data_IF_735625630259
#
_entry.id   IF_735625630259
#
_cell.length_a   1.000
_cell.length_b   1.000
_cell.length_c   1.000
_cell.angle_alpha   90.00
_cell.angle_beta   90.00
_cell.angle_gamma   90.00
#
_symmetry.space_group_name_H-M   'P 1'
#
loop_
_entity.id
_entity.type
_entity.pdbx_description
1 polymer ?
#
# COMPACT_ATOMS: atom_id res chain seq x y z
N UNK A 1 48.16 -0.14 -33.36
CA UNK A 1 48.53 -0.40 -34.96
C UNK A 1 47.64 0.69 -35.19
N UNK A 2 48.34 1.91 -35.54
CA UNK A 2 47.78 3.53 -35.89
C UNK A 2 47.32 4.05 -34.69
N UNK A 3 47.46 5.48 -34.60
CA UNK A 3 48.58 6.54 -34.81
C UNK A 3 48.61 7.45 -33.86
N UNK A 4 50.30 7.29 -33.57
CA UNK A 4 50.66 8.51 -32.66
C UNK A 4 50.48 10.12 -33.51
N UNK A 5 50.28 11.12 -33.00
CA UNK A 5 51.00 12.67 -33.32
C UNK A 5 49.64 13.84 -33.15
N UNK A 6 50.24 14.74 -32.72
CA UNK A 6 49.44 16.18 -32.57
C UNK A 6 49.63 17.12 -31.53
N UNK A 7 50.84 17.25 -31.20
CA UNK A 7 51.34 18.47 -30.09
C UNK A 7 51.31 19.60 -30.44
N UNK A 8 50.66 20.79 -30.14
CA UNK A 8 50.62 21.91 -30.66
C UNK A 8 50.38 22.95 -29.06
N UNK A 9 51.39 23.27 -28.67
CA UNK A 9 51.58 24.53 -27.59
C UNK A 9 50.97 25.77 -28.54
N UNK A 10 49.84 26.58 -27.53
CA UNK A 10 50.40 28.35 -27.74
C UNK A 10 49.70 28.39 -26.51
N UNK A 11 51.13 29.01 -25.57
CA UNK A 11 50.82 29.49 -24.63
C UNK A 11 50.43 31.38 -24.49
N UNK A 12 49.57 31.88 -24.29
CA UNK A 12 49.38 33.12 -23.74
C UNK A 12 48.13 33.54 -23.75
N UNK A 13 47.71 34.10 -22.33
CA UNK A 13 47.06 35.08 -22.18
C UNK A 13 46.84 35.23 -20.74
N UNK A 14 47.73 35.33 -19.83
CA UNK A 14 47.07 35.61 -18.39
C UNK A 14 46.28 37.06 -18.43
N UNK A 15 45.42 37.14 -18.39
CA UNK A 15 43.85 37.98 -17.72
C UNK A 15 43.25 37.42 -16.37
N UNK A 16 43.79 37.67 -15.52
CA UNK A 16 43.60 37.41 -13.92
C UNK A 16 42.11 37.81 -13.72
N UNK A 17 41.43 37.55 -14.42
CA UNK A 17 39.53 37.44 -13.73
C UNK A 17 39.90 37.05 -12.22
N UNK A 18 40.11 37.58 -11.47
CA UNK A 18 39.96 37.13 -9.93
C UNK A 18 38.60 36.71 -9.73
N UNK A 19 38.58 35.18 -9.97
CA UNK A 19 37.68 33.96 -10.11
C UNK A 19 37.58 33.52 -8.78
N UNK A 20 37.03 34.75 -7.88
CA UNK A 20 37.16 33.98 -6.24
C UNK A 20 35.91 33.53 -6.35
N UNK A 21 35.68 32.63 -7.62
CA UNK A 21 34.16 31.82 -6.88
C UNK A 21 34.62 30.81 -5.83
N UNK A 22 34.90 31.41 -4.46
CA UNK A 22 34.91 30.36 -3.64
C UNK A 22 33.82 29.27 -3.55
N UNK A 23 33.64 28.03 -3.72
CA UNK A 23 33.41 27.02 -3.91
C UNK A 23 31.81 27.40 -3.03
N UNK A 24 30.84 27.61 -3.27
CA UNK A 24 29.79 27.79 -2.49
C UNK A 24 29.49 26.52 -1.69
N UNK A 25 29.89 26.86 -0.37
CA UNK A 25 29.22 25.79 0.41
C UNK A 25 28.17 24.29 -0.46
N UNK A 26 28.96 23.42 -0.16
CA UNK A 26 28.01 22.42 -1.11
C UNK A 26 26.86 22.37 0.19
N UNK A 27 26.57 22.42 1.59
CA UNK A 27 25.69 22.79 2.11
C UNK A 27 24.23 24.21 1.62
N UNK A 28 24.91 25.22 0.85
CA UNK A 28 23.86 25.95 0.78
C UNK A 28 23.14 25.96 -0.54
N UNK A 29 23.76 25.04 -1.60
CA UNK A 29 23.40 24.37 -2.74
C UNK A 29 22.21 23.62 -2.69
N UNK A 30 21.82 23.22 -1.51
CA UNK A 30 20.86 22.53 -1.24
C UNK A 30 19.57 23.15 -0.93
N UNK A 31 19.39 23.88 -0.64
CA UNK A 31 18.06 24.58 -0.38
C UNK A 31 17.31 25.25 -2.05
N UNK A 32 16.50 24.51 -2.17
CA UNK A 32 15.26 24.62 -3.78
C UNK A 32 15.20 25.86 -3.65
N UNK A 33 14.49 26.86 -3.54
CA UNK A 33 13.80 28.24 -3.01
C UNK A 33 14.76 28.99 -2.68
N UNK A 34 15.88 29.18 -2.17
CA UNK A 34 16.80 30.27 -1.86
C UNK A 34 17.73 30.15 -3.45
N UNK A 35 18.12 28.62 -3.99
CA UNK A 35 19.02 28.56 -5.28
C UNK A 35 17.93 29.56 -6.66
N UNK A 36 16.74 29.04 -6.12
CA UNK A 36 15.71 29.92 -7.13
C UNK A 36 15.90 31.18 -6.63
N UNK A 37 16.12 32.35 -5.97
CA UNK A 37 15.98 33.10 -5.65
C UNK A 37 17.46 33.50 -5.79
N UNK A 38 18.33 33.31 -5.75
CA UNK A 38 19.71 33.65 -6.30
C UNK A 38 19.65 33.79 -8.05
N UNK A 39 19.05 33.14 -8.87
CA UNK A 39 19.07 32.86 -10.10
C UNK A 39 18.61 34.88 -10.28
N UNK A 40 19.18 35.00 -11.68
CA UNK A 40 18.94 36.35 -11.93
C UNK A 40 17.48 36.89 -12.31
N UNK A 41 16.54 37.45 -11.61
CA UNK A 41 14.99 37.82 -12.33
C UNK A 41 15.19 37.76 -14.19
N UNK A 42 14.22 37.11 -14.13
CA UNK A 42 13.80 37.03 -15.94
C UNK A 42 14.57 36.29 -16.10
N UNK A 43 15.40 35.49 -16.12
CA UNK A 43 16.21 34.24 -16.79
C UNK A 43 15.29 33.14 -16.73
N UNK A 44 16.02 32.38 -18.18
CA UNK A 44 14.95 31.05 -18.54
C UNK A 44 14.73 29.95 -17.11
N UNK A 45 15.84 30.33 -16.99
CA UNK A 45 16.30 29.26 -15.70
C UNK A 45 15.75 29.47 -14.42
N UNK A 46 15.31 30.94 -14.09
CA UNK A 46 14.65 31.24 -12.88
C UNK A 46 13.03 30.81 -13.07
N UNK A 47 12.20 30.80 -14.56
CA UNK A 47 11.18 30.56 -14.93
C UNK A 47 10.91 29.23 -14.66
N UNK A 48 11.90 28.34 -15.16
CA UNK A 48 11.82 26.64 -15.26
C UNK A 48 11.62 26.66 -13.60
N UNK A 49 12.87 26.74 -13.23
CA UNK A 49 12.81 26.79 -11.64
C UNK A 49 11.45 26.47 -10.63
N UNK A 50 11.30 28.15 -10.98
CA UNK A 50 10.00 28.32 -10.27
C UNK A 50 8.73 27.42 -11.14
N UNK A 51 8.54 27.10 -12.27
CA UNK A 51 7.67 26.26 -12.38
C UNK A 51 7.53 24.81 -12.07
N UNK A 52 8.70 24.55 -11.35
CA UNK A 52 8.94 22.85 -11.14
C UNK A 52 8.80 22.98 -9.53
N UNK A 53 9.24 23.99 -8.64
CA UNK A 53 8.32 24.32 -7.80
C UNK A 53 6.77 24.66 -7.15
N UNK A 54 6.68 25.07 -8.25
CA UNK A 54 4.81 25.28 -8.37
C UNK A 54 4.15 24.16 -8.59
N UNK A 55 4.88 23.14 -9.48
CA UNK A 55 4.00 21.91 -9.75
C UNK A 55 4.25 20.90 -8.59
N UNK A 56 5.36 20.86 -7.86
CA UNK A 56 5.77 19.91 -6.83
C UNK A 56 4.48 20.49 -5.75
N UNK A 57 4.08 21.84 -5.62
CA UNK A 57 3.67 21.91 -4.01
C UNK A 57 2.25 21.96 -4.68
N UNK A 58 1.86 22.28 -5.77
CA UNK A 58 0.47 22.01 -6.54
C UNK A 58 0.33 20.33 -6.33
N UNK A 59 1.26 19.36 -6.60
CA UNK A 59 0.67 18.15 -6.68
C UNK A 59 0.94 17.38 -4.80
N UNK A 60 1.73 18.42 -3.90
CA UNK A 60 1.86 17.74 -2.35
C UNK A 60 0.25 18.43 -1.62
N UNK A 61 -0.27 19.65 -2.40
CA UNK A 61 -1.83 20.04 -1.85
C UNK A 61 -2.53 18.22 -2.04
N UNK A 62 -2.04 18.33 -3.33
CA UNK A 62 -3.54 17.66 -4.17
C UNK A 62 -3.48 15.98 -3.28
N UNK A 63 -2.05 15.87 -3.00
CA UNK A 63 -2.11 14.48 -2.10
C UNK A 63 -2.57 14.59 -0.62
N UNK A 64 -2.10 15.99 -0.21
CA UNK A 64 -2.95 16.32 1.53
C UNK A 64 -4.22 16.02 1.06
N UNK A 65 -4.94 16.44 0.24
CA UNK A 65 -6.46 16.76 0.51
C UNK A 65 -6.66 15.02 0.23
N UNK A 66 -6.41 14.42 -0.56
CA UNK A 66 -6.90 13.18 -0.88
C UNK A 66 -6.41 11.89 0.10
N UNK A 67 -5.46 12.34 1.07
CA UNK A 67 -5.16 11.59 2.04
C UNK A 67 -5.96 12.12 3.55
N UNK A 68 -6.32 13.15 3.19
CA UNK A 68 -7.02 13.75 4.54
C UNK A 68 -8.72 13.24 4.44
N UNK A 69 -8.59 12.97 2.80
CA UNK A 69 -10.20 12.57 2.95
C UNK A 69 -10.27 10.93 2.63
N UNK A 70 -8.94 10.61 3.05
CA UNK A 70 -9.00 8.96 2.92
C UNK A 70 -8.93 9.28 4.52
N UNK A 71 -8.63 9.84 5.58
CA UNK A 71 -8.58 9.49 7.12
C UNK A 71 -9.80 9.83 7.59
N UNK A 72 -10.67 10.51 6.93
CA UNK A 72 -12.01 11.07 7.19
C UNK A 72 -12.12 9.82 7.46
N UNK A 73 -12.87 9.16 5.91
CA UNK A 73 -13.52 7.76 6.00
C UNK A 73 -13.38 7.08 6.25
N UNK A 74 -11.51 6.65 6.94
CA UNK A 74 -11.40 5.66 7.69
C UNK A 74 -11.60 6.17 9.27
N UNK A 75 -11.40 6.95 9.33
CA UNK A 75 -12.00 7.54 10.88
C UNK A 75 -13.64 7.38 11.32
N UNK A 76 -14.58 7.59 10.08
CA UNK A 76 -15.68 7.78 10.10
C UNK A 76 -15.98 6.35 10.31
N UNK A 77 -15.70 5.22 9.46
CA UNK A 77 -15.74 3.69 9.94
C UNK A 77 -15.51 3.08 11.16
N UNK A 78 -13.92 3.75 11.59
CA UNK A 78 -13.81 2.95 13.15
C UNK A 78 -15.00 3.66 14.23
N UNK A 79 -15.35 4.88 14.15
CA UNK A 79 -16.34 5.21 15.03
C UNK A 79 -17.90 4.83 15.01
N UNK A 80 -18.11 4.49 13.29
CA UNK A 80 -19.45 4.21 13.19
C UNK A 80 -19.12 2.53 13.92
N UNK A 81 -18.68 1.79 13.59
CA UNK A 81 -18.30 0.37 14.32
C UNK A 81 -18.19 0.75 15.68
N UNK A 82 -17.49 1.42 15.92
CA UNK A 82 -17.56 1.54 17.74
C UNK A 82 -18.63 2.19 18.57
N UNK A 83 -19.34 2.83 17.75
CA UNK A 83 -20.65 3.22 18.56
C UNK A 83 -22.01 2.12 18.39
N UNK A 84 -21.73 1.33 17.55
CA UNK A 84 -22.49 -0.60 17.26
C UNK A 84 -21.67 -1.64 18.22
N UNK A 85 -20.72 -1.08 19.16
CA UNK A 85 -20.28 -1.61 20.67
C UNK A 85 -19.75 -2.92 19.77
N UNK A 86 -18.96 -2.77 18.27
CA UNK A 86 -18.43 -4.10 17.63
C UNK A 86 -16.61 -3.65 17.82
N UNK A 87 -16.10 -4.43 17.66
CA UNK A 87 -14.50 -4.51 17.50
C UNK A 87 -14.25 -3.89 16.21
N UNK A 88 -13.66 -2.41 16.05
CA UNK A 88 -12.91 -2.32 14.95
C UNK A 88 -11.64 -3.84 13.97
N UNK A 89 -11.65 -3.54 12.95
CA UNK A 89 -10.73 -4.84 12.20
C UNK A 89 -9.46 -4.04 12.58
N UNK A 90 -8.35 -4.89 12.68
CA UNK A 90 -6.72 -4.07 12.69
C UNK A 90 -6.83 -3.41 11.30
N UNK A 91 -7.66 -4.06 10.50
CA UNK A 91 -7.00 -3.71 8.63
C UNK A 91 -7.60 -1.59 8.62
N UNK A 92 -8.67 -1.45 9.03
CA UNK A 92 -8.94 -0.23 9.47
C UNK A 92 -8.26 0.78 10.48
N UNK A 93 -7.33 0.28 11.14
CA UNK A 93 -6.94 1.26 11.99
C UNK A 93 -5.22 1.36 11.29
N UNK A 94 -4.65 0.51 10.37
CA UNK A 94 -3.74 0.24 9.09
C UNK A 94 -3.85 1.43 8.38
N UNK A 95 -4.95 1.15 7.34
CA UNK A 95 -5.65 1.89 6.67
C UNK A 95 -5.64 3.95 6.88
N UNK A 96 -6.26 4.09 8.27
CA UNK A 96 -5.58 4.94 8.92
C UNK A 96 -4.45 5.46 9.10
N UNK A 97 -3.57 4.33 9.89
CA UNK A 97 -2.39 4.86 10.00
C UNK A 97 -1.46 5.45 8.58
N UNK A 98 -1.78 4.53 7.45
CA UNK A 98 -1.48 4.92 6.36
C UNK A 98 -1.75 6.14 5.63
N UNK A 99 -3.32 6.78 5.84
CA UNK A 99 -3.52 7.98 5.44
C UNK A 99 -2.47 8.99 6.33
N UNK A 100 -2.77 8.97 7.60
CA UNK A 100 -1.83 9.95 8.47
C UNK A 100 -0.54 10.03 8.18
N UNK A 101 0.22 9.52 7.87
CA UNK A 101 1.42 9.49 7.39
C UNK A 101 1.73 9.98 5.85
N UNK A 102 0.17 9.79 5.30
CA UNK A 102 0.68 10.72 3.71
C UNK A 102 0.18 11.60 4.03
N UNK A 103 -0.26 12.53 5.31
CA UNK A 103 -1.21 13.57 5.64
C UNK A 103 0.34 14.14 6.17
N UNK A 104 1.22 13.44 6.88
CA UNK A 104 2.39 14.46 7.78
C UNK A 104 3.29 14.50 6.77
N UNK A 105 3.85 13.63 5.46
CA UNK A 105 4.58 13.89 4.76
C UNK A 105 4.31 15.23 3.91
N UNK A 106 3.18 15.10 3.59
CA UNK A 106 2.58 16.15 2.53
C UNK A 106 2.50 17.25 3.19
N UNK A 107 2.38 17.43 4.48
CA UNK A 107 2.75 19.07 5.33
C UNK A 107 4.02 19.39 5.47
N UNK A 108 4.71 17.87 5.48
CA UNK A 108 6.42 18.08 6.05
C UNK A 108 6.66 18.81 4.72
N UNK A 109 6.56 18.13 3.23
CA UNK A 109 7.07 18.65 1.81
C UNK A 109 6.75 20.06 1.95
N UNK A 110 5.41 20.32 2.07
CA UNK A 110 4.89 21.16 1.93
C UNK A 110 5.19 22.34 3.06
N UNK A 111 5.97 22.50 4.23
CA UNK A 111 6.25 23.42 5.05
C UNK A 111 7.86 23.60 4.39
N UNK A 112 8.66 21.96 4.08
CA UNK A 112 10.02 22.55 3.56
C UNK A 112 9.80 23.23 2.37
N UNK A 113 9.20 23.20 1.39
CA UNK A 113 9.47 23.96 0.26
C UNK A 113 9.41 25.93 0.43
N UNK A 114 8.79 25.73 1.62
CA UNK A 114 8.42 27.69 2.03
C UNK A 114 8.95 27.73 3.24
N UNK A 115 9.94 27.11 3.55
CA UNK A 115 10.82 27.83 4.98
C UNK A 115 11.68 28.40 4.44
N UNK A 116 11.68 29.49 4.89
CA UNK A 116 13.02 30.65 5.04
C UNK A 116 14.82 29.71 4.53
N UNK A 117 14.66 28.71 5.95
CA UNK A 117 16.02 27.98 6.02
C UNK A 117 16.30 27.07 4.88
N UNK A 118 15.18 26.87 3.69
CA UNK A 118 15.07 25.22 3.48
C UNK A 118 15.26 23.89 3.51
N UNK A 119 14.86 22.86 2.67
CA UNK A 119 14.85 21.77 3.95
C UNK A 119 16.17 21.14 2.56
N UNK A 120 17.55 20.90 3.12
CA UNK A 120 18.32 20.08 1.99
C UNK A 120 17.83 18.81 1.33
N UNK A 121 17.51 19.22 0.05
CA UNK A 121 17.13 17.78 -1.07
C UNK A 121 17.20 16.36 -0.17
N UNK A 122 18.35 16.02 0.17
CA UNK A 122 18.01 14.43 0.73
C UNK A 122 17.65 14.27 1.78
N UNK A 123 17.36 15.27 2.58
CA UNK A 123 16.25 14.82 3.61
C UNK A 123 14.60 14.67 3.01
N UNK A 124 14.77 15.53 1.93
CA UNK A 124 12.89 15.98 1.32
C UNK A 124 12.94 14.27 0.87
N UNK A 125 14.15 13.43 0.10
CA UNK A 125 13.92 12.07 -0.38
C UNK A 125 13.81 11.13 0.50
N UNK A 126 14.86 10.84 1.79
CA UNK A 126 14.76 10.52 2.64
C UNK A 126 13.65 10.37 3.29
N UNK A 127 12.76 11.37 4.09
CA UNK A 127 11.04 11.40 4.36
C UNK A 127 10.66 10.56 3.14
N UNK A 128 10.24 11.11 1.98
CA UNK A 128 9.73 10.39 1.34
C UNK A 128 9.62 8.62 0.67
N UNK A 129 11.01 8.20 0.86
CA UNK A 129 11.43 6.89 0.72
C UNK A 129 10.76 5.78 2.21
N UNK A 130 10.88 6.72 3.06
CA UNK A 130 10.48 6.26 4.16
C UNK A 130 8.90 6.28 4.40
N UNK A 131 7.96 7.08 4.11
CA UNK A 131 7.02 7.28 3.73
C UNK A 131 6.17 6.09 2.77
N UNK A 132 6.66 5.80 2.00
CA UNK A 132 6.54 4.71 1.34
C UNK A 132 6.63 3.55 1.62
N UNK A 133 7.91 3.16 1.89
CA UNK A 133 7.53 1.88 2.77
C UNK A 133 6.88 1.62 3.67
N UNK A 134 6.51 2.78 4.70
CA UNK A 134 5.21 2.07 5.41
C UNK A 134 4.12 1.89 5.08
N UNK A 135 3.87 2.91 3.88
CA UNK A 135 2.96 2.75 3.38
C UNK A 135 2.91 1.77 2.58
N UNK A 136 3.96 0.75 1.75
CA UNK A 136 4.01 -0.72 1.05
C UNK A 136 3.68 -1.68 2.48
N UNK A 137 4.27 -1.59 3.49
CA UNK A 137 4.23 -2.02 4.79
C UNK A 137 2.64 -2.84 5.04
N UNK A 138 2.19 -1.24 5.21
CA UNK A 138 0.83 -1.45 5.85
C UNK A 138 -0.33 -2.07 4.40
N UNK A 139 -0.16 -2.04 3.33
CA UNK A 139 -0.75 -2.59 2.37
C UNK A 139 -0.97 -3.99 2.12
N UNK A 140 0.62 -4.95 2.67
CA UNK A 140 1.14 -6.39 2.73
C UNK A 140 0.14 -6.48 4.12
N UNK A 141 0.52 -5.92 5.30
CA UNK A 141 -0.06 -6.60 6.24
C UNK A 141 -1.95 -6.37 6.13
N UNK A 142 -2.38 -5.65 5.44
CA UNK A 142 -4.12 -5.54 5.31
C UNK A 142 -4.33 -6.69 4.38
N UNK A 143 -3.50 -7.32 3.85
CA UNK A 143 -3.56 -8.47 2.77
C UNK A 143 -3.34 -9.49 3.10
N UNK A 144 -2.53 -9.45 3.91
CA UNK A 144 -1.64 -10.81 4.99
C UNK A 144 -2.54 -11.39 6.17
N UNK A 145 -3.83 -10.16 6.48
CA UNK A 145 -4.92 -10.15 7.67
C UNK A 145 -5.78 -11.05 6.95
N UNK A 146 -6.10 -10.41 5.64
CA UNK A 146 -7.70 -11.13 4.56
C UNK A 146 -6.96 -12.38 4.28
N UNK A 147 -5.89 -12.90 3.69
CA UNK A 147 -5.61 -13.81 3.38
C UNK A 147 -5.19 -14.98 4.41
N UNK A 148 -4.82 -15.01 5.54
CA UNK A 148 -4.88 -15.54 6.90
C UNK A 148 -6.20 -15.73 7.26
N UNK A 149 -6.85 -14.83 7.35
CA UNK A 149 -8.56 -15.29 7.56
C UNK A 149 -9.48 -16.23 6.37
N UNK A 150 -8.85 -15.85 5.19
CA UNK A 150 -9.42 -17.11 4.14
C UNK A 150 -9.15 -18.30 4.36
N UNK A 151 -8.10 -18.49 4.54
CA UNK A 151 -6.67 -19.81 4.77
C UNK A 151 -7.26 -20.55 5.86
N UNK A 152 -8.03 -20.06 6.72
CA UNK A 152 -8.30 -20.96 8.09
C UNK A 152 -7.53 -20.46 9.34
N UNK A 153 -7.02 -19.26 9.41
CA UNK A 153 -5.57 -18.48 9.85
C UNK A 153 -4.59 -19.72 10.65
N UNK A 154 -3.78 -20.14 9.08
CA UNK A 154 -2.78 -20.96 8.75
C UNK A 154 -1.89 -20.57 9.10
N UNK A 155 -0.79 -20.73 10.66
CA UNK A 155 0.32 -19.59 10.82
C UNK A 155 1.52 -20.07 10.05
N UNK A 156 1.87 -20.76 9.27
CA UNK A 156 2.96 -20.75 8.20
C UNK A 156 3.09 -19.37 7.46
N UNK A 157 1.68 -19.26 6.91
CA UNK A 157 0.89 -17.80 5.68
C UNK A 157 0.92 -17.00 6.82
N UNK A 158 1.20 -16.41 7.66
CA UNK A 158 1.64 -15.42 8.70
C UNK A 158 2.99 -15.34 8.75
N UNK A 159 3.75 -16.33 9.09
CA UNK A 159 5.13 -16.65 8.94
C UNK A 159 5.67 -15.75 7.64
N UNK A 160 5.19 -16.31 6.47
CA UNK A 160 6.12 -16.39 5.17
C UNK A 160 5.38 -14.52 4.78
N UNK A 161 4.12 -14.78 5.68
CA UNK A 161 3.83 -12.85 4.85
C UNK A 161 4.94 -11.88 5.93
N UNK A 162 4.89 -12.35 7.03
CA UNK A 162 5.65 -11.35 8.05
C UNK A 162 7.02 -11.14 7.59
N UNK A 163 7.94 -12.58 7.10
CA UNK A 163 9.14 -12.28 6.39
C UNK A 163 9.26 -11.55 5.03
N UNK A 164 8.09 -11.33 4.19
CA UNK A 164 7.77 -10.00 3.00
C UNK A 164 7.47 -8.91 3.75
N UNK A 165 7.04 -8.49 4.81
CA UNK A 165 6.78 -7.23 5.68
C UNK A 165 8.27 -6.68 5.92
N UNK A 166 9.03 -7.68 6.64
CA UNK A 166 10.12 -7.27 7.08
C UNK A 166 11.71 -7.62 5.74
N UNK A 167 10.89 -7.25 4.74
CA UNK A 167 11.94 -7.49 3.19
C UNK A 167 11.86 -5.86 3.36
N UNK A 168 10.81 -5.25 3.34
CA UNK A 168 10.41 -3.83 2.77
C UNK A 168 11.47 -2.75 3.30
N UNK A 169 11.95 -2.87 4.63
CA UNK A 169 13.26 -2.28 5.09
C UNK A 169 14.22 -2.05 4.11
N UNK A 170 14.77 -3.14 3.16
CA UNK A 170 16.10 -3.20 2.90
C UNK A 170 15.66 -2.09 1.46
N UNK A 171 14.50 -1.65 1.52
CA UNK A 171 13.99 -0.40 0.29
C UNK A 171 14.64 0.86 1.08
N UNK A 172 14.62 1.03 2.30
CA UNK A 172 15.21 2.15 2.82
C UNK A 172 16.89 2.07 3.13
N UNK A 173 16.92 1.13 3.09
CA UNK A 173 18.97 0.85 2.81
C UNK A 173 19.19 1.20 1.66
N UNK A 174 18.68 0.95 0.59
CA UNK A 174 19.16 1.37 -1.00
C UNK A 174 19.25 2.30 -0.54
N UNK A 175 17.43 3.10 -0.57
CA UNK A 175 17.27 4.48 -0.98
C UNK A 175 18.67 5.50 -0.37
N UNK A 176 18.75 5.18 1.32
CA UNK A 176 19.58 6.16 1.68
C UNK A 176 20.87 6.22 1.65
N UNK A 177 21.32 4.69 1.54
CA UNK A 177 23.14 4.00 1.43
C UNK A 177 23.61 4.04 -0.18
N UNK A 178 22.97 4.37 -1.01
CA UNK A 178 23.07 3.43 -2.38
C UNK A 178 22.74 4.80 -3.30
N UNK A 179 22.17 6.10 -2.73
CA UNK A 179 21.38 6.67 -3.82
C UNK A 179 22.25 7.98 -3.47
N UNK A 180 22.04 8.84 -4.89
CA UNK A 180 22.90 10.22 -5.01
C UNK A 180 21.76 10.79 -5.48
N UNK A 181 21.41 12.18 -4.19
CA UNK A 181 20.28 13.17 -4.13
C UNK A 181 21.04 14.45 -5.29
N UNK A 182 20.64 14.94 -6.24
CA UNK A 182 21.36 15.75 -6.96
C UNK A 182 19.94 16.85 -7.05
N UNK A 183 20.11 18.11 -7.08
CA UNK A 183 19.39 19.31 -7.33
C UNK A 183 19.34 19.69 -9.24
N UNK A 184 18.19 19.31 -9.93
CA UNK A 184 18.38 19.24 -11.10
C UNK A 184 17.67 20.64 -11.60
N UNK A 185 18.43 21.26 -12.76
CA UNK A 185 18.01 22.92 -13.13
C UNK A 185 16.59 23.19 -13.40
N UNK A 186 15.89 22.61 -13.15
CA UNK A 186 14.10 22.64 -13.12
C UNK A 186 13.71 22.92 -11.30
N UNK A 187 15.01 23.36 -10.85
CA UNK A 187 14.82 23.13 -9.55
C UNK A 187 13.87 21.84 -8.62
N UNK A 188 13.74 20.70 -9.28
CA UNK A 188 13.35 19.84 -8.45
C UNK A 188 14.41 18.70 -8.06
N UNK A 189 14.65 17.84 -6.64
CA UNK A 189 14.97 17.06 -6.31
C UNK A 189 14.90 16.09 -6.97
N UNK A 190 16.31 15.61 -8.31
CA UNK A 190 16.03 14.23 -8.46
C UNK A 190 16.89 13.20 -7.85
N UNK A 191 16.48 12.01 -7.60
CA UNK A 191 17.13 11.08 -6.96
C UNK A 191 17.71 9.85 -8.18
N UNK A 192 19.42 10.04 -8.57
CA UNK A 192 20.20 9.12 -9.27
C UNK A 192 20.57 7.70 -8.76
N UNK A 193 19.50 6.83 -8.55
CA UNK A 193 19.24 4.84 -7.95
C UNK A 193 20.15 4.66 -9.02
N UNK A 194 20.89 3.27 -7.78
CA UNK A 194 21.96 2.03 -8.17
C UNK A 194 20.71 1.68 -9.02
N UNK A 195 21.19 1.11 -10.62
CA UNK A 195 20.56 0.01 -10.94
C UNK A 195 19.45 -1.35 -10.02
N UNK A 196 19.94 -1.55 -8.90
CA UNK A 196 19.47 -2.65 -8.21
C UNK A 196 18.23 -1.99 -7.42
N UNK A 197 17.82 -0.46 -7.30
CA UNK A 197 17.13 -0.38 -6.34
C UNK A 197 15.74 -0.28 -7.23
N UNK A 198 15.37 -0.21 -8.30
CA UNK A 198 14.08 -0.90 -8.08
C UNK A 198 13.75 -2.17 -8.29
N UNK A 199 14.89 -2.78 -8.60
CA UNK A 199 14.31 -4.79 -8.25
C UNK A 199 14.30 -4.83 -7.12
N UNK A 200 14.93 -4.45 -5.70
CA UNK A 200 14.70 -4.42 -4.57
C UNK A 200 13.56 -4.18 -4.06
N UNK A 201 12.90 -3.37 -4.66
CA UNK A 201 11.32 -3.32 -4.58
C UNK A 201 10.30 -3.85 -5.37
N UNK A 202 10.48 -4.05 -6.66
CA UNK A 202 10.42 -5.07 -7.47
C UNK A 202 9.75 -6.25 -7.27
N UNK A 203 10.69 -6.58 -6.69
CA UNK A 203 10.74 -8.43 -6.08
C UNK A 203 9.88 -8.64 -4.96
N UNK A 204 9.96 -8.27 -3.86
CA UNK A 204 9.52 -8.70 -2.83
C UNK A 204 7.87 -8.21 -3.02
N UNK A 205 7.77 -7.17 -3.69
CA UNK A 205 6.15 -6.73 -4.06
C UNK A 205 5.46 -7.67 -4.84
N UNK A 206 6.17 -8.08 -5.92
CA UNK A 206 5.85 -9.26 -7.03
C UNK A 206 5.47 -10.57 -6.17
N UNK A 207 6.46 -10.45 -5.68
CA UNK A 207 6.10 -12.27 -4.61
C UNK A 207 5.00 -11.88 -3.59
N UNK A 208 4.80 -11.30 -2.82
CA UNK A 208 4.08 -11.13 -1.76
C UNK A 208 2.36 -11.06 -3.07
N UNK A 209 2.47 -10.13 -3.59
CA UNK A 209 1.14 -10.02 -4.57
C UNK A 209 1.08 -11.33 -4.89
N UNK A 210 1.68 -12.01 -5.76
CA UNK A 210 1.57 -13.60 -6.04
C UNK A 210 1.24 -14.24 -5.32
N UNK A 211 1.94 -14.79 -4.16
CA UNK A 211 1.12 -15.22 -3.12
C UNK A 211 0.17 -15.10 -2.45
N UNK A 212 -0.44 -14.04 -2.11
CA UNK A 212 -1.44 -13.55 -2.00
C UNK A 212 -2.65 -13.82 -2.96
N UNK A 213 -2.56 -13.19 -4.06
CA UNK A 213 -3.06 -13.35 -5.12
C UNK A 213 -3.47 -15.08 -5.44
N UNK A 214 -2.83 -16.34 -5.28
CA UNK A 214 -2.74 -17.52 -5.51
C UNK A 214 -3.75 -18.22 -4.32
N UNK A 215 -3.15 -17.44 -2.86
CA UNK A 215 -4.02 -17.47 -1.51
C UNK A 215 -5.79 -17.47 -2.35
N UNK A 216 -6.14 -16.43 -2.47
CA UNK A 216 -7.51 -15.43 -3.03
C UNK A 216 -7.57 -16.45 -3.85
N UNK A 217 -7.37 -16.73 -4.95
CA UNK A 217 -7.14 -18.09 -6.12
C UNK A 217 -7.95 -19.12 -5.61
N UNK A 218 -7.38 -19.54 -4.48
CA UNK A 218 -7.41 -21.10 -4.41
C UNK A 218 -8.61 -21.12 -2.80
N UNK A 219 -9.00 -19.92 -2.76
CA UNK A 219 -10.36 -20.13 -1.82
C UNK A 219 -11.77 -20.01 -2.69
N UNK A 220 -11.39 -19.02 -3.31
CA UNK A 220 -12.28 -18.56 -4.37
C UNK A 220 -12.67 -20.26 -4.96
N UNK A 221 -11.80 -20.93 -6.03
CA UNK A 221 -11.86 -22.11 -6.80
C UNK A 221 -12.61 -23.30 -5.74
N UNK A 222 -12.20 -22.92 -4.32
CA UNK A 222 -12.69 -24.06 -3.54
C UNK A 222 -14.22 -23.71 -3.26
N UNK A 223 -14.57 -22.45 -2.93
CA UNK A 223 -15.50 -21.53 -2.50
C UNK A 223 -16.93 -22.20 -4.03
N UNK A 224 -16.48 -22.04 -5.28
CA UNK A 224 -17.10 -21.76 -6.32
C UNK A 224 -17.58 -23.33 -6.34
N UNK A 225 -16.86 -24.20 -5.97
CA UNK A 225 -17.08 -25.50 -6.36
C UNK A 225 -18.11 -25.79 -4.98
N UNK A 226 -18.20 -25.24 -3.81
CA UNK A 226 -19.04 -26.09 -2.60
C UNK A 226 -20.90 -25.16 -2.97
N UNK A 227 -20.76 -23.83 -3.47
CA UNK A 227 -21.78 -23.09 -3.39
C UNK A 227 -22.47 -22.65 -4.23
N UNK A 228 -21.93 -22.82 -5.49
CA UNK A 228 -22.32 -22.26 -7.12
C UNK A 228 -22.12 -21.14 -7.66
N UNK A 229 -23.47 -20.80 -8.59
CA UNK A 229 -22.93 -19.36 -9.35
C UNK A 229 -22.95 -17.97 -8.48
N UNK A 230 -24.27 -17.84 -7.54
CA UNK A 230 -25.22 -16.93 -7.67
C UNK A 230 -24.34 -16.12 -6.34
N UNK A 231 -24.20 -17.08 -5.17
CA UNK A 231 -23.46 -16.60 -4.18
C UNK A 231 -21.77 -16.14 -4.79
N UNK A 232 -21.60 -16.84 -5.57
CA UNK A 232 -20.44 -16.85 -6.45
C UNK A 232 -20.02 -15.03 -6.86
N UNK A 233 -21.45 -14.49 -7.24
CA UNK A 233 -21.50 -12.87 -8.22
C UNK A 233 -21.48 -12.07 -7.32
N UNK A 234 -21.52 -12.06 -5.62
CA UNK A 234 -21.84 -11.42 -5.12
C UNK A 234 -20.23 -11.37 -4.49
N UNK A 235 -19.83 -12.16 -3.72
CA UNK A 235 -18.21 -12.33 -3.34
C UNK A 235 -17.32 -12.21 -4.10
N UNK A 236 -17.72 -12.28 -5.96
CA UNK A 236 -16.11 -11.70 -6.65
C UNK A 236 -16.24 -10.33 -7.09
N UNK A 237 -17.81 -9.78 -6.59
CA UNK A 237 -17.62 -8.33 -7.30
C UNK A 237 -16.94 -7.15 -5.97
N UNK A 238 -16.74 -7.83 -4.48
CA UNK A 238 -16.79 -7.13 -3.86
C UNK A 238 -15.43 -7.32 -3.16
N UNK A 239 -14.77 -8.45 -3.41
CA UNK A 239 -13.23 -8.64 -2.60
C UNK A 239 -12.09 -9.13 -3.56
N UNK A 240 -12.78 -9.40 -4.71
CA UNK A 240 -11.43 -10.28 -5.39
C UNK A 240 -11.16 -8.95 -6.57
N UNK A 241 -12.73 -8.05 -7.37
CA UNK A 241 -11.81 -6.88 -8.10
C UNK A 241 -11.02 -6.24 -7.29
N UNK A 242 -11.29 -5.79 -6.52
CA UNK A 242 -10.65 -4.77 -5.58
C UNK A 242 -8.82 -4.87 -5.00
N UNK A 243 -9.17 -6.07 -4.65
CA UNK A 243 -7.39 -6.86 -4.37
C UNK A 243 -6.54 -7.35 -6.00
N UNK A 244 -7.10 -7.77 -6.84
CA UNK A 244 -6.92 -7.33 -8.23
C UNK A 244 -6.32 -6.36 -8.55
N UNK A 245 -6.94 -5.17 -8.45
CA UNK A 245 -6.64 -3.85 -8.91
C UNK A 245 -5.34 -3.10 -8.53
N UNK A 246 -5.64 -3.51 -6.95
CA UNK A 246 -4.08 -2.96 -6.49
C UNK A 246 -2.91 -4.04 -6.40
N UNK A 247 -2.91 -5.38 -6.55
CA UNK A 247 -2.37 -5.93 -7.27
C UNK A 247 -1.35 -5.44 -8.65
N UNK A 248 -2.61 -5.18 -9.61
CA UNK A 248 -2.09 -4.83 -10.73
C UNK A 248 -1.52 -3.13 -11.27
N UNK A 249 -2.13 -2.33 -10.30
CA UNK A 249 -1.65 -1.11 -9.68
C UNK A 249 -0.29 -1.07 -9.56
N UNK A 250 0.22 -1.62 -8.08
CA UNK A 250 1.43 -1.76 -7.62
C UNK A 250 2.23 -1.99 -8.38
N UNK A 251 2.37 -3.37 -9.05
CA UNK A 251 2.75 -4.39 -10.66
C UNK A 251 3.09 -3.08 -11.65
N UNK A 252 2.11 -2.55 -12.17
CA UNK A 252 2.11 -1.36 -13.54
C UNK A 252 3.53 0.21 -12.83
N UNK A 253 3.25 0.01 -11.70
CA UNK A 253 3.63 1.33 -10.77
C UNK A 253 5.41 0.88 -11.13
N UNK A 254 5.55 -0.23 -10.66
CA UNK A 254 6.86 -1.09 -10.42
C UNK A 254 7.55 -1.07 -11.92
N UNK A 255 6.59 -1.42 -12.99
CA UNK A 255 6.89 -1.85 -13.98
C UNK A 255 7.70 -0.57 -14.70
N UNK A 256 6.82 1.04 -14.07
CA UNK A 256 6.89 2.37 -15.06
C UNK A 256 8.24 2.68 -14.30
N UNK A 257 8.58 1.96 -13.08
CA UNK A 257 9.67 2.66 -12.33
C UNK A 257 10.89 1.60 -12.70
N UNK A 258 10.80 0.67 -13.19
CA UNK A 258 12.07 0.01 -14.06
C UNK A 258 12.45 0.12 -15.50
N UNK A 259 11.35 0.74 -16.14
CA UNK A 259 11.60 1.35 -17.77
C UNK A 259 11.97 2.54 -17.14
N UNK A 260 11.42 3.20 -16.09
CA UNK A 260 11.89 4.55 -16.20
C UNK A 260 13.10 5.32 -15.62
N UNK A 261 14.13 4.24 -15.67
CA UNK A 261 15.18 4.31 -14.89
C UNK A 261 16.21 5.29 -15.97
N UNK A 262 15.80 6.38 -16.91
CA UNK A 262 16.78 7.27 -18.20
C UNK A 262 15.48 8.24 -16.91
N UNK A 263 14.78 8.59 -16.38
CA UNK A 263 13.80 9.73 -15.92
C UNK A 263 13.04 9.80 -14.60
N UNK A 264 14.28 9.98 -13.85
CA UNK A 264 14.21 9.52 -12.30
C UNK A 264 13.29 10.67 -11.45
N UNK A 265 12.96 11.85 -11.84
CA UNK A 265 11.84 12.62 -11.21
C UNK A 265 10.39 12.04 -11.32
N UNK A 266 10.03 11.40 -12.10
CA UNK A 266 8.82 10.82 -12.46
C UNK A 266 8.60 9.56 -12.12
N UNK A 267 9.57 9.13 -11.62
CA UNK A 267 9.00 7.62 -11.35
C UNK A 267 8.66 8.33 -9.65
N UNK A 268 9.12 8.91 -9.03
CA UNK A 268 9.28 9.45 -7.60
C UNK A 268 7.47 9.97 -7.57
N UNK A 269 6.90 10.40 -8.22
CA UNK A 269 5.50 10.95 -8.78
C UNK A 269 4.77 9.28 -8.62
N UNK A 270 4.95 8.74 -9.60
CA UNK A 270 4.18 7.40 -9.84
C UNK A 270 4.64 6.15 -8.20
N UNK A 271 5.06 6.57 -7.43
CA UNK A 271 4.75 5.81 -5.83
C UNK A 271 3.92 6.62 -5.11
N UNK A 272 3.99 8.22 -5.41
CA UNK A 272 3.28 8.77 -4.10
C UNK A 272 1.42 8.53 -4.63
N UNK A 273 1.63 8.30 -6.17
CA UNK A 273 0.01 7.94 -6.90
C UNK A 273 -0.12 6.87 -6.77
N UNK A 274 0.37 5.82 -6.69
CA UNK A 274 0.52 4.52 -6.53
C UNK A 274 0.21 4.27 -4.61
N UNK A 275 0.70 4.86 -3.97
CA UNK A 275 0.39 5.44 -2.43
C UNK A 275 -1.27 5.67 -2.19
N UNK A 276 -1.72 6.76 -2.60
CA UNK A 276 -2.74 6.97 -2.73
C UNK A 276 -4.11 6.57 -3.44
N UNK A 277 -3.68 5.89 -4.67
CA UNK A 277 -4.68 4.78 -4.71
C UNK A 277 -5.11 4.09 -4.30
N UNK A 278 -3.95 3.36 -3.72
CA UNK A 278 -3.67 2.01 -2.55
C UNK A 278 -4.58 2.39 -1.47
N UNK A 279 -4.46 3.41 -1.21
CA UNK A 279 -4.93 3.93 0.56
C UNK A 279 -6.68 3.99 -0.15
N UNK A 280 -6.68 4.69 -0.63
CA UNK A 280 -8.45 5.03 -1.48
C UNK A 280 -9.34 3.71 -1.99
N UNK A 281 -8.64 2.48 -2.57
CA UNK A 281 -9.22 1.24 -2.71
C UNK A 281 -8.94 0.26 -1.39
N UNK A 282 -8.56 0.51 -0.46
CA UNK A 282 -8.12 -0.36 0.68
C UNK A 282 -9.23 0.19 1.58
N UNK A 283 -9.21 1.83 1.76
CA UNK A 283 -10.73 2.11 2.68
C UNK A 283 -11.95 1.58 1.86
N UNK A 284 -11.95 1.89 0.74
CA UNK A 284 -13.34 1.61 0.27
C UNK A 284 -14.07 0.29 -0.04
N UNK A 285 -13.09 -0.63 -0.03
CA UNK A 285 -12.86 -2.11 0.37
C UNK A 285 -13.55 -2.45 1.78
N UNK A 286 -12.85 -1.70 2.63
CA UNK A 286 -13.62 -1.98 3.96
C UNK A 286 -14.65 -1.60 3.91
N UNK A 287 -15.07 0.09 3.48
CA UNK A 287 -16.51 0.74 2.91
C UNK A 287 -17.89 -0.58 3.09
N UNK A 288 -17.34 -1.37 1.65
CA UNK A 288 -18.12 -2.30 1.34
C UNK A 288 -18.05 -3.27 1.80
N UNK A 289 -17.52 -3.97 2.81
CA UNK A 289 -17.67 -5.81 3.89
C UNK A 289 -18.12 -4.64 4.64
N UNK A 290 -18.47 -3.75 5.16
CA UNK A 290 -19.00 -3.41 6.13
C UNK A 290 -20.55 -2.98 6.12
N UNK A 291 -20.68 -2.38 4.92
CA UNK A 291 -22.02 -2.40 4.21
C UNK A 291 -22.64 -3.85 3.72
N UNK A 292 -22.17 -4.98 3.76
CA UNK A 292 -22.29 -5.91 3.53
C UNK A 292 -23.14 -6.73 4.37
N UNK A 293 -22.19 -6.10 5.36
CA UNK A 293 -22.45 -6.95 7.14
C UNK A 293 -23.62 -6.45 7.28
N UNK A 294 -23.90 -5.14 7.58
CA UNK A 294 -25.02 -4.21 8.23
C UNK A 294 -26.17 -5.12 7.39
N UNK A 295 -26.22 -5.02 6.16
CA UNK A 295 -27.40 -5.90 5.37
C UNK A 295 -27.64 -7.09 5.81
N UNK A 296 -26.73 -8.09 6.27
CA UNK A 296 -27.17 -9.04 6.91
C UNK A 296 -28.01 -9.34 7.98
N UNK A 297 -27.50 -8.27 8.67
CA UNK A 297 -27.66 -8.03 10.38
C UNK A 297 -29.23 -7.34 10.17
N UNK A 298 -29.49 -6.91 9.37
CA UNK A 298 -31.02 -5.97 9.16
C UNK A 298 -31.68 -6.79 8.63
N UNK A 299 -31.87 -8.19 8.35
CA UNK A 299 -32.77 -8.65 7.19
C UNK A 299 -33.76 -9.38 8.79
N UNK A 300 -34.30 -8.97 8.70
CA UNK A 300 -35.18 -9.74 9.88
C UNK A 300 -35.11 -11.42 9.75
N UNK A 301 -34.99 -11.84 10.39
CA UNK A 301 -35.34 -13.36 10.36
C UNK A 301 -36.53 -13.83 10.29
N UNK A 302 -36.76 -14.03 8.73
CA UNK A 302 -38.16 -14.37 8.11
C UNK A 302 -38.56 -15.24 9.01
N UNK A 303 -39.16 -15.24 10.09
CA UNK A 303 -40.17 -16.05 10.20
C UNK A 303 -40.03 -17.54 9.43
N UNK A 304 -39.26 -18.44 9.57
CA UNK A 304 -39.19 -20.27 9.43
C UNK A 304 -40.05 -20.18 10.33
N UNK A 305 -41.19 -20.11 10.36
CA UNK A 305 -42.30 -20.32 11.34
C UNK A 305 -43.25 -21.06 10.44
N UNK A 306 -43.03 -21.26 9.34
CA UNK A 306 -44.13 -21.45 7.76
C UNK A 306 -44.00 -23.64 7.20
N UNK A 307 -42.61 -23.52 7.76
CA UNK A 307 -42.23 -24.79 7.17
C UNK A 307 -41.70 -25.76 8.19
N UNK A 308 -42.14 -25.73 9.33
CA UNK A 308 -41.78 -26.65 10.28
C UNK A 308 -42.75 -27.64 10.58
N UNK A 309 -44.44 -27.59 10.05
CA UNK A 309 -45.12 -27.97 10.04
C UNK A 309 -45.17 -28.94 8.60
N UNK A 310 -44.41 -28.94 7.86
CA UNK A 310 -44.92 -29.85 6.09
C UNK A 310 -44.03 -30.69 6.24
N UNK A 311 -42.58 -30.93 7.30
CA UNK A 311 -41.58 -31.68 7.48
C UNK A 311 -42.01 -32.93 8.52
N UNK A 312 -43.23 -32.69 9.48
CA UNK A 312 -43.57 -33.59 10.77
C UNK A 312 -44.99 -34.42 10.13
N UNK A 313 -45.13 -34.03 9.03
CA UNK A 313 -46.02 -35.24 8.06
C UNK A 313 -45.96 -35.82 7.01
N UNK A 314 -45.37 -36.28 6.76
CA UNK A 314 -44.03 -37.01 6.08
C UNK A 314 -43.26 -38.37 6.44
N UNK A 315 -43.27 -38.25 8.10
CA UNK A 315 -42.70 -39.34 8.64
C UNK A 315 -43.77 -40.28 9.88
N UNK A 316 -45.09 -40.22 9.49
CA UNK A 316 -45.95 -40.98 9.59
C UNK A 316 -46.50 -42.03 8.58
N UNK A 317 -45.81 -42.51 8.68
CA UNK A 317 -46.12 -43.82 7.52
C UNK A 317 -45.54 -44.92 7.55
N UNK A 318 -45.85 -46.42 8.22
CA UNK A 318 -45.14 -47.49 7.83
C UNK A 318 -43.74 -47.64 7.38
N UNK A 319 -42.60 -49.19 8.18
CA UNK A 319 -43.04 -49.56 9.27
C UNK A 319 -41.97 -50.58 9.06
N UNK A 320 -41.99 -51.62 10.22
CA UNK A 320 -40.89 -52.80 10.45
C UNK A 320 -39.46 -52.35 10.78
N UNK A 321 -39.06 -52.98 11.95
CA UNK A 321 -38.28 -53.54 12.46
C UNK A 321 -37.48 -54.61 12.00
N UNK A 322 -36.05 -54.47 11.42
CA UNK A 322 -35.68 -55.55 12.95
C UNK A 322 -34.18 -55.31 13.20
N UNK A 323 -34.66 -56.38 14.38
CA UNK A 323 -33.20 -56.34 15.51
C UNK A 323 -32.19 -56.74 15.04
N UNK A 324 -30.74 -56.42 15.55
CA UNK A 324 -29.73 -57.21 15.87
C UNK A 324 -28.57 -56.69 15.47
N UNK A 325 -27.88 -56.03 16.66
CA UNK A 325 -26.23 -56.62 16.84
C UNK A 325 -25.78 -56.69 15.82
N UNK A 326 -24.32 -55.37 15.56
CA UNK A 326 -23.42 -55.70 16.00
C UNK A 326 -22.57 -54.34 16.34
N UNK A 327 -21.69 -54.28 17.39
CA UNK A 327 -20.69 -53.24 17.50
C UNK A 327 -20.02 -52.96 16.63
N UNK A 328 -19.86 -51.94 15.89
CA UNK A 328 -18.40 -51.82 15.25
C UNK A 328 -17.83 -50.16 15.82
N UNK A 329 -17.08 -50.17 16.35
CA UNK A 329 -15.96 -48.78 16.66
C UNK A 329 -15.40 -48.20 15.23
N UNK A 330 -16.06 -47.55 15.12
CA UNK A 330 -14.96 -46.70 13.81
C UNK A 330 -15.31 -44.95 14.06
N UNK A 331 -15.00 -43.99 14.91
CA UNK A 331 -15.24 -42.53 14.99
C UNK A 331 -14.60 -41.96 13.82
N UNK A 332 -15.59 -41.96 12.83
CA UNK A 332 -15.13 -41.10 11.65
C UNK A 332 -15.70 -39.46 12.38
N UNK A 333 -14.59 -38.77 12.95
CA UNK A 333 -14.71 -37.36 13.07
C UNK A 333 -14.72 -36.66 11.72
N UNK A 334 -16.22 -36.74 11.73
CA UNK A 334 -17.45 -35.52 11.02
C UNK A 334 -16.56 -34.03 11.28
N UNK A 335 -15.91 -33.48 10.84
CA UNK A 335 -15.50 -32.38 10.81
C UNK A 335 -16.26 -31.27 10.55
N UNK A 336 -17.30 -30.75 11.12
CA UNK A 336 -18.36 -29.51 10.87
C UNK A 336 -17.82 -28.30 10.65
N UNK A 337 -17.10 -28.26 9.64
CA UNK A 337 -16.39 -26.56 9.16
C UNK A 337 -17.65 -26.14 8.07
N UNK A 338 -18.09 -25.29 9.17
CA UNK A 338 -18.69 -24.12 8.25
C UNK A 338 -19.57 -23.36 8.73
N UNK A 339 -19.86 -22.69 9.66
CA UNK A 339 -20.73 -21.59 10.63
C UNK A 339 -19.89 -20.21 10.47
N UNK A 340 -19.63 -19.79 9.48
CA UNK A 340 -19.61 -17.88 9.76
C UNK A 340 -20.88 -17.81 10.63
N UNK A 341 -21.04 -16.24 11.33
CA UNK A 341 -19.79 -16.23 12.89
C UNK A 341 -19.74 -16.80 13.89
N UNK A 342 -18.24 -17.45 14.16
CA UNK A 342 -18.40 -17.77 15.80
C UNK A 342 -18.35 -16.02 16.26
N UNK A 343 -19.28 -15.73 17.08
CA UNK A 343 -18.85 -14.30 18.04
C UNK A 343 -17.38 -14.22 18.60
N UNK A 344 -16.55 -13.36 18.94
CA UNK A 344 -15.44 -13.35 19.48
C UNK A 344 -15.94 -13.41 20.27
N UNK A 345 -16.09 -14.32 21.23
CA UNK A 345 -16.43 -14.66 22.83
C UNK A 345 -15.00 -14.26 23.31
N UNK A 346 -14.92 -13.18 24.01
CA UNK A 346 -14.03 -12.33 24.68
C UNK A 346 -13.66 -13.44 25.87
N UNK A 347 -12.42 -14.10 25.92
CA UNK A 347 -11.97 -14.43 26.72
C UNK A 347 -10.95 -13.17 27.30
N UNK A 348 -11.65 -12.40 28.60
CA UNK A 348 -11.19 -11.53 28.93
C UNK A 348 -9.70 -12.21 30.05
N UNK A 349 -8.52 -12.07 30.07
CA UNK A 349 -7.65 -12.21 30.85
C UNK A 349 -8.35 -12.45 32.21
N UNK A 350 -8.23 -13.17 33.29
CA UNK A 350 -8.11 -13.28 34.59
C UNK A 350 -6.89 -12.93 34.88
N UNK A 351 -6.68 -12.11 35.54
CA UNK A 351 -5.58 -11.83 36.64
C UNK A 351 -4.16 -11.86 35.96
N UNK A 352 -3.51 -10.64 35.88
CA UNK A 352 -1.86 -10.29 36.65
C UNK A 352 -2.28 -8.74 37.63
#
# INVERSE_FOLDING_TARGET
>A
MVSMRGENSDEGDLRDASNNNSPLSESDRNNLLSHALELRPNSPEFQRALRGVMAQSCLYTILFWLFFGNAQRAARLILSIRRNGKSASISMYICLLQACVGIALSTFFFAATFSKAGLPCHLHIYHGVVGVVISSMCVHAVQLEKAYVVMGRSKPLLIAGALFILSAPTFIYSGIWLSHVDTSDNGICKVTHAAIHPWLKFIPDMLSNVVFSACFLHVVLRQHRRFGSDSWKQLRNDGFITMSVITLTNTVAALVAVSGQMNGGIVQWFYLLDWVVSNHLLIRQLEHMRDAFLLDEGRPAARTSGTENMLTQRYSMTGSRPTKSDANKNGSNRSSWFTLPVPLEHQTPRGW
#
